data_IF_734587610804
#
_entry.id   IF_734587610804
#
_cell.length_a   1.000
_cell.length_b   1.000
_cell.length_c   1.000
_cell.angle_alpha   90.00
_cell.angle_beta   90.00
_cell.angle_gamma   90.00
#
_symmetry.space_group_name_H-M   'P 1'
#
loop_
_entity.id
_entity.type
_entity.pdbx_description
1 polymer ?
#
# COMPACT_ATOMS: atom_id res chain seq x y z
N UNK A 1 25.43 -2.89 -5.58
CA UNK A 1 24.15 -2.95 -4.82
C UNK A 1 23.48 -3.09 -5.68
N UNK A 2 22.79 -4.46 -5.18
CA UNK A 2 21.09 -4.48 -6.00
C UNK A 2 20.45 -3.84 -5.79
N UNK A 3 19.66 -2.97 -6.93
CA UNK A 3 18.43 -1.73 -6.78
C UNK A 3 17.27 -3.12 -6.69
N UNK A 4 16.44 -3.18 -5.48
CA UNK A 4 15.61 -4.04 -5.78
C UNK A 4 14.07 -2.80 -6.49
N UNK A 5 13.77 -3.42 -7.94
CA UNK A 5 12.87 -2.60 -8.76
C UNK A 5 11.68 -3.12 -8.16
N UNK A 6 10.67 -2.58 -6.55
CA UNK A 6 9.70 -2.85 -6.65
C UNK A 6 8.60 -2.15 -7.09
N UNK A 7 7.74 -2.24 -8.09
CA UNK A 7 6.60 -1.59 -8.50
C UNK A 7 5.63 -1.73 -7.44
N UNK A 8 5.02 0.23 -7.21
CA UNK A 8 3.64 -0.13 -6.74
C UNK A 8 2.84 0.65 -8.20
N UNK A 9 1.64 -0.10 -7.99
CA UNK A 9 1.02 0.79 -9.24
C UNK A 9 -0.46 1.25 -8.45
N UNK A 10 -1.24 2.40 -8.80
CA UNK A 10 -2.57 3.00 -8.23
C UNK A 10 -3.20 3.14 -9.11
N UNK A 11 -4.77 3.16 -8.99
CA UNK A 11 -5.51 3.79 -9.18
C UNK A 11 -6.49 4.54 -8.85
N UNK A 12 -6.28 5.48 -9.43
CA UNK A 12 -6.60 6.77 -8.53
C UNK A 12 -7.83 6.59 -8.83
N UNK A 13 -8.99 6.16 -10.50
CA UNK A 13 -9.97 6.42 -10.38
C UNK A 13 -10.75 5.80 -9.47
N UNK A 14 -10.24 4.44 -9.25
CA UNK A 14 -11.31 3.19 -8.10
C UNK A 14 -9.92 2.93 -7.13
N UNK A 15 -9.22 3.94 -6.84
CA UNK A 15 -8.89 4.22 -5.40
C UNK A 15 -8.30 2.75 -5.08
N UNK A 16 -7.69 2.59 -5.98
CA UNK A 16 -6.72 0.66 -5.82
C UNK A 16 -5.50 1.12 -5.82
N UNK A 17 -5.15 0.31 -4.49
CA UNK A 17 -3.46 0.35 -5.09
C UNK A 17 -3.01 -1.61 -5.03
N UNK A 18 -2.11 -1.92 -6.20
CA UNK A 18 -1.58 -3.17 -6.08
C UNK A 18 -0.11 -2.72 -5.69
N UNK A 19 0.12 -3.80 -4.49
CA UNK A 19 1.52 -4.14 -4.20
C UNK A 19 2.34 -5.61 -4.35
N UNK A 20 3.33 -5.36 -5.02
CA UNK A 20 4.17 -6.63 -5.25
C UNK A 20 4.23 -7.71 -3.72
N UNK A 21 3.80 -8.34 -3.86
CA UNK A 21 4.10 -10.23 -3.15
C UNK A 21 5.52 -9.44 -2.06
N UNK A 22 6.21 -9.32 -2.89
CA UNK A 22 7.79 -9.31 -2.31
C UNK A 22 7.65 -8.29 -1.16
N UNK A 23 6.92 -6.87 -1.59
CA UNK A 23 7.06 -6.07 -0.80
C UNK A 23 6.36 -6.31 0.64
N UNK A 24 5.25 -7.03 0.60
CA UNK A 24 4.72 -7.92 1.78
C UNK A 24 5.55 -8.55 2.46
N UNK A 25 6.20 -9.37 1.93
CA UNK A 25 6.98 -10.00 2.63
C UNK A 25 8.61 -9.67 3.48
N UNK A 26 8.75 -8.67 2.31
CA UNK A 26 9.66 -7.62 3.00
C UNK A 26 9.27 -7.03 4.28
N UNK A 27 8.25 -6.68 4.44
CA UNK A 27 7.22 -6.00 5.83
C UNK A 27 6.73 -6.83 6.70
N UNK A 28 7.48 -8.61 6.49
CA UNK A 28 7.03 -9.13 7.79
C UNK A 28 5.59 -9.60 7.30
N UNK A 29 5.17 -9.54 6.34
CA UNK A 29 3.88 -10.18 6.34
C UNK A 29 2.93 -9.59 7.24
N UNK A 30 2.64 -8.58 7.34
CA UNK A 30 1.89 -7.75 8.40
C UNK A 30 0.15 -8.54 8.23
N UNK A 31 -0.51 -8.37 8.94
CA UNK A 31 -1.97 -8.09 8.32
C UNK A 31 -2.57 -6.91 8.30
N UNK A 32 -2.23 -5.63 8.81
CA UNK A 32 -2.22 -3.97 8.35
C UNK A 32 -1.76 -3.27 7.65
N UNK A 33 -1.41 -2.64 6.89
CA UNK A 33 -0.79 -1.80 6.48
C UNK A 33 -1.05 -0.17 6.52
N UNK A 34 -0.14 0.84 6.65
CA UNK A 34 -0.02 2.14 6.75
C UNK A 34 0.27 2.63 5.91
N UNK A 35 -0.13 4.15 5.37
CA UNK A 35 0.52 4.68 4.21
C UNK A 35 0.79 6.10 4.28
N UNK A 36 1.79 6.73 4.54
CA UNK A 36 2.00 7.87 4.37
C UNK A 36 2.78 8.82 3.39
N UNK A 37 2.60 10.21 3.09
CA UNK A 37 3.17 10.70 1.89
C UNK A 37 4.51 11.75 2.67
N UNK A 38 5.64 11.91 2.34
CA UNK A 38 6.33 12.40 2.62
C UNK A 38 6.48 13.40 1.67
N UNK A 39 5.73 14.97 2.09
CA UNK A 39 5.47 15.93 0.92
C UNK A 39 6.90 16.96 0.72
N UNK A 40 7.86 16.75 1.59
CA UNK A 40 9.40 17.23 1.59
C UNK A 40 10.41 16.57 0.55
N UNK A 41 9.89 15.20 0.25
CA UNK A 41 11.07 14.56 -0.54
C UNK A 41 9.99 13.56 -1.74
N UNK A 42 8.72 14.09 -1.84
CA UNK A 42 7.81 13.70 -2.55
C UNK A 42 7.43 11.93 -2.70
N UNK A 43 8.08 11.29 -1.49
CA UNK A 43 7.67 9.90 -1.38
C UNK A 43 6.42 9.53 -0.29
N UNK A 44 6.21 8.30 -1.06
CA UNK A 44 4.97 7.30 -0.36
C UNK A 44 5.88 6.66 0.15
N UNK A 45 5.62 6.34 1.57
CA UNK A 45 5.64 5.49 2.58
C UNK A 45 4.45 4.58 3.05
N UNK A 46 5.04 3.13 2.87
CA UNK A 46 4.07 1.94 3.04
C UNK A 46 5.13 1.51 4.65
N UNK A 47 4.31 0.84 5.55
CA UNK A 47 4.96 0.37 6.67
C UNK A 47 3.52 -0.76 7.05
N UNK A 48 4.27 -1.71 8.09
CA UNK A 48 3.56 -2.31 8.68
C UNK A 48 2.74 -2.07 9.90
N UNK A 49 1.68 -2.49 10.15
CA UNK A 49 0.72 -1.49 10.89
C UNK A 49 -0.04 -2.86 11.77
N UNK A 50 -0.72 -2.20 12.44
CA UNK A 50 -1.28 -3.38 14.07
C UNK A 50 -2.80 -2.73 13.77
N UNK A 51 -3.38 -3.87 14.03
CA UNK A 51 -5.30 -4.05 13.60
C UNK A 51 -5.49 -2.64 14.64
N UNK A 52 -4.68 -2.44 16.07
CA UNK A 52 -5.14 -1.33 16.54
C UNK A 52 -4.98 0.21 16.19
N UNK A 53 -3.84 0.23 14.98
CA UNK A 53 -3.94 1.37 14.61
C UNK A 53 -4.74 2.12 13.41
N UNK A 54 -5.33 3.41 13.95
CA UNK A 54 -6.55 4.02 13.23
C UNK A 54 -6.22 4.38 11.91
N UNK A 55 -5.40 4.64 11.34
CA UNK A 55 -5.22 4.64 10.36
C UNK A 55 -4.85 3.34 9.25
N UNK A 56 -4.65 2.08 10.38
CA UNK A 56 -4.38 1.11 9.44
C UNK A 56 -5.22 0.32 8.40
N UNK A 57 -5.11 -0.33 7.33
CA UNK A 57 -5.90 -1.10 6.52
C UNK A 57 -5.64 -2.16 6.35
N UNK A 58 -6.68 -3.06 6.52
CA UNK A 58 -6.52 -4.76 6.39
C UNK A 58 -6.21 -5.31 5.10
N UNK A 59 -4.75 -5.70 4.56
CA UNK A 59 -4.66 -7.24 3.85
C UNK A 59 -6.24 -7.85 3.39
N UNK A 60 -6.86 -7.62 2.02
CA UNK A 60 -7.87 -8.79 2.24
C UNK A 60 -7.33 -9.88 2.82
N UNK A 61 -8.37 -10.64 3.04
CA UNK A 61 -7.46 -12.51 3.58
C UNK A 61 -7.88 -13.21 2.10
N UNK A 62 -8.41 -12.84 1.00
CA UNK A 62 -8.58 -13.36 -0.23
C UNK A 62 -6.85 -13.43 -0.85
N UNK A 63 -5.74 -12.63 -0.33
CA UNK A 63 -5.17 -12.71 -0.66
C UNK A 63 -4.06 -13.94 -0.19
N UNK A 64 -4.05 -13.93 1.48
CA UNK A 64 -3.72 -15.11 1.71
C UNK A 64 -3.39 -16.47 1.94
N UNK A 65 -5.03 -16.35 0.63
CA UNK A 65 -5.16 -18.09 0.12
C UNK A 65 -4.70 -18.07 -1.46
N UNK A 66 -4.61 -17.22 -2.03
CA UNK A 66 -4.47 -17.05 -3.47
C UNK A 66 -2.97 -16.51 -3.97
N UNK A 67 -2.46 -17.63 -4.43
CA UNK A 67 -1.07 -17.81 -4.70
C UNK A 67 -0.63 -16.57 -5.98
N UNK A 68 -1.15 -15.56 -6.21
CA UNK A 68 -0.87 -13.81 -6.92
C UNK A 68 0.57 -13.50 -6.41
N UNK A 69 0.65 -12.65 -7.48
CA UNK A 69 2.11 -11.85 -7.54
C UNK A 69 1.68 -10.42 -6.54
N UNK A 70 0.55 -10.36 -6.74
CA UNK A 70 0.37 -8.92 -6.38
C UNK A 70 -0.65 -8.68 -5.22
N UNK A 71 -0.95 -7.62 -4.44
CA UNK A 71 -1.89 -7.64 -3.41
C UNK A 71 -2.78 -6.32 -3.83
N UNK A 72 -3.91 -6.51 -4.46
CA UNK A 72 -4.57 -5.65 -4.63
C UNK A 72 -5.52 -5.28 -3.57
N UNK A 73 -5.50 -3.45 -3.24
CA UNK A 73 -6.31 -3.28 -1.71
C UNK A 73 -7.16 -2.16 -2.71
N UNK A 74 -8.53 -1.97 -2.24
CA UNK A 74 -9.35 -1.65 -2.60
C UNK A 74 -10.19 -0.49 -1.93
N UNK A 75 -10.62 0.39 -2.37
CA UNK A 75 -10.80 1.94 -1.10
C UNK A 75 -10.46 1.96 -0.05
N UNK A 76 -9.47 2.35 -0.73
CA UNK A 76 -8.05 3.10 0.12
C UNK A 76 -8.38 4.76 0.36
N UNK A 77 -9.03 5.37 1.05
CA UNK A 77 -9.13 6.38 1.63
C UNK A 77 -7.86 7.31 1.21
N UNK A 78 -6.92 6.95 1.70
CA UNK A 78 -5.67 7.65 1.87
C UNK A 78 -5.20 8.09 0.38
N UNK A 79 -5.65 7.28 -0.69
CA UNK A 79 -5.71 7.87 -1.69
C UNK A 79 -6.45 9.06 -2.27
N UNK A 80 -7.33 9.05 -1.64
CA UNK A 80 -8.23 10.37 -2.22
C UNK A 80 -7.69 12.03 -1.64
N UNK A 81 -7.32 11.65 -0.74
CA UNK A 81 -6.41 12.58 0.49
C UNK A 81 -5.59 12.72 -0.57
N UNK A 82 -4.56 11.91 -0.79
CA UNK A 82 -3.27 12.42 -1.57
C UNK A 82 -3.40 12.69 -2.85
N UNK A 83 -4.58 12.32 -4.00
CA UNK A 83 -4.87 12.86 -4.77
C UNK A 83 -5.44 14.07 -4.53
N UNK A 84 -6.58 14.88 -3.54
CA UNK A 84 -6.40 16.27 -3.40
C UNK A 84 -5.25 17.33 -3.01
N UNK A 85 -4.22 16.58 -2.19
CA UNK A 85 -3.04 16.96 -1.64
C UNK A 85 -2.33 17.57 -3.13
N UNK A 86 -2.31 16.77 -4.29
CA UNK A 86 -0.94 16.57 -5.21
C UNK A 86 -1.76 17.21 -6.33
N UNK A 87 -3.23 17.89 -6.51
CA UNK A 87 -4.16 18.30 -7.37
C UNK A 87 -3.72 17.63 -8.42
N UNK A 88 -4.45 15.82 -8.49
CA UNK A 88 -4.90 15.60 -9.65
C UNK A 88 -5.78 15.03 -9.84
#
# INVERSE_FOLDING_TARGET
MKTNNLSIRVCMKSKRIFLPRRMIGLLGNPTHLSFWYDEENGNLIISAASKDDLDAYEIPPAYWVRTKNSCAMARIAFLKALQYRLGW
#
